data_IF_996039546661
#
_entry.id   IF_996039546661
#
_cell.length_a   1.000
_cell.length_b   1.000
_cell.length_c   1.000
_cell.angle_alpha   90.00
_cell.angle_beta   90.00
_cell.angle_gamma   90.00
#
_symmetry.space_group_name_H-M   'P 1'
#
loop_
_entity.id
_entity.type
_entity.pdbx_description
1 polymer ?
#
# COMPACT_ATOMS: atom_id res chain seq x y z
N UNK A 1 34.11 -6.30 12.46
CA UNK A 1 32.96 -6.04 11.69
C UNK A 1 31.94 -6.85 11.00
N UNK A 2 30.77 -7.51 11.40
CA UNK A 2 30.16 -8.75 10.83
C UNK A 2 29.80 -8.25 9.78
N UNK A 3 30.06 -8.37 8.47
CA UNK A 3 29.40 -8.08 7.21
C UNK A 3 28.38 -8.76 6.56
N UNK A 4 27.07 -8.49 6.32
CA UNK A 4 25.92 -8.73 5.72
C UNK A 4 25.97 -9.43 4.10
N UNK A 5 25.16 -9.78 3.66
CA UNK A 5 24.94 -9.89 1.67
C UNK A 5 23.93 -8.88 1.92
N UNK A 6 22.83 -8.26 2.39
CA UNK A 6 21.85 -7.68 2.41
C UNK A 6 21.72 -7.02 3.83
N UNK A 7 21.47 -5.46 3.90
CA UNK A 7 20.67 -4.94 5.20
C UNK A 7 19.43 -4.02 4.35
N UNK A 8 18.50 -4.75 5.17
CA UNK A 8 17.19 -4.25 4.87
C UNK A 8 16.26 -3.20 6.05
N UNK A 9 16.18 -1.76 5.78
CA UNK A 9 16.31 -0.42 6.91
C UNK A 9 14.19 -1.17 6.49
N UNK A 10 13.56 -1.27 7.74
CA UNK A 10 12.21 -1.45 8.15
C UNK A 10 12.05 -2.95 7.32
N UNK A 11 11.14 -3.31 8.54
CA UNK A 11 10.44 -5.00 8.72
C UNK A 11 9.25 -4.32 8.52
N UNK A 12 8.03 -3.45 7.61
CA UNK A 12 6.72 -3.70 7.12
C UNK A 12 6.60 -4.47 6.15
N UNK A 13 5.94 -4.70 5.19
CA UNK A 13 5.26 -6.11 4.11
C UNK A 13 6.50 -5.84 3.15
N UNK A 14 6.97 -4.91 2.99
CA UNK A 14 8.09 -4.59 1.90
C UNK A 14 9.54 -5.26 2.20
N UNK A 15 9.74 -5.02 3.71
CA UNK A 15 11.22 -5.45 3.84
C UNK A 15 10.86 -6.82 4.69
N UNK A 16 9.91 -7.39 5.19
CA UNK A 16 9.91 -8.89 5.75
C UNK A 16 9.47 -9.73 4.55
N UNK A 17 8.54 -9.70 2.87
CA UNK A 17 8.42 -10.08 2.57
C UNK A 17 9.74 -10.05 1.88
N UNK A 18 10.89 -9.10 1.65
CA UNK A 18 12.32 -9.13 1.06
C UNK A 18 12.97 -10.09 1.77
N UNK A 19 13.42 -10.20 3.55
CA UNK A 19 13.91 -10.74 4.15
C UNK A 19 13.33 -12.30 4.05
N UNK A 20 11.95 -12.38 3.70
CA UNK A 20 11.87 -13.92 3.53
C UNK A 20 12.10 -14.97 2.29
N UNK A 21 12.29 -14.14 1.26
CA UNK A 21 12.58 -14.18 0.06
C UNK A 21 14.62 -14.91 -0.30
N UNK A 22 15.52 -14.10 0.59
CA UNK A 22 16.76 -13.95 0.89
C UNK A 22 17.01 -14.99 1.83
N UNK A 23 16.15 -14.76 2.48
CA UNK A 23 16.60 -15.72 3.86
C UNK A 23 16.13 -17.44 3.20
N UNK A 24 15.23 -17.85 2.13
CA UNK A 24 14.92 -18.61 2.04
C UNK A 24 16.31 -19.20 0.57
N UNK A 25 16.77 -18.29 0.05
CA UNK A 25 17.88 -18.72 -0.45
C UNK A 25 19.11 -18.45 0.11
N UNK A 26 18.72 -18.67 1.40
CA UNK A 26 20.48 -18.27 2.42
C UNK A 26 21.32 -17.00 2.61
N UNK A 27 21.03 -16.34 1.96
CA UNK A 27 21.62 -15.31 1.85
C UNK A 27 21.82 -14.90 3.56
N UNK A 28 23.02 -13.86 3.97
CA UNK A 28 22.62 -13.33 5.32
C UNK A 28 22.27 -11.79 5.43
N UNK A 29 21.54 -11.75 6.23
CA UNK A 29 20.27 -10.49 6.14
C UNK A 29 20.31 -10.05 7.63
N UNK A 30 20.73 -8.70 7.14
CA UNK A 30 19.96 -7.88 8.50
C UNK A 30 19.14 -7.05 8.63
N UNK A 31 17.62 -7.42 9.34
CA UNK A 31 16.65 -7.01 9.62
C UNK A 31 16.43 -5.38 10.40
N UNK A 32 16.78 -4.64 9.93
CA UNK A 32 16.45 -3.35 11.12
C UNK A 32 14.90 -3.13 11.12
N UNK A 33 14.58 -2.81 12.18
CA UNK A 33 13.40 -1.72 12.48
C UNK A 33 13.20 -0.98 13.95
N UNK A 34 12.90 0.51 13.53
CA UNK A 34 12.54 0.70 14.80
C UNK A 34 12.14 0.91 15.96
N UNK A 35 10.52 0.01 15.63
CA UNK A 35 9.46 -0.53 16.12
C UNK A 35 9.59 -2.28 16.89
N UNK A 36 9.10 -2.83 17.71
CA UNK A 36 9.27 -3.70 18.19
C UNK A 36 7.79 -4.15 17.79
N UNK A 37 7.86 -5.63 17.09
CA UNK A 37 6.70 -6.25 16.30
C UNK A 37 5.91 -7.22 17.67
N UNK A 38 4.27 -7.34 17.81
CA UNK A 38 3.53 -6.66 16.82
C UNK A 38 3.26 -5.11 16.98
N UNK A 39 3.25 -4.40 15.98
CA UNK A 39 2.58 -2.99 16.18
C UNK A 39 1.81 -2.63 14.97
N UNK A 40 1.05 -1.67 15.67
CA UNK A 40 0.18 -0.50 14.62
C UNK A 40 1.10 -0.17 13.93
N UNK A 41 0.10 0.25 12.23
CA UNK A 41 -0.09 1.13 11.58
C UNK A 41 -1.22 1.71 10.68
N UNK A 42 -1.20 2.98 10.57
CA UNK A 42 -2.27 3.92 10.39
C UNK A 42 -2.53 2.62 8.48
N UNK A 43 -4.09 2.61 8.58
CA UNK A 43 -4.40 1.48 7.08
C UNK A 43 -5.65 1.43 7.56
N UNK A 44 -6.50 1.00 6.11
CA UNK A 44 -7.31 0.80 6.28
C UNK A 44 -7.80 -1.23 6.62
N UNK A 45 -6.53 -2.06 6.82
CA UNK A 45 -6.36 -3.05 6.76
C UNK A 45 -7.02 -4.35 5.79
N UNK A 46 -7.57 -3.69 4.43
CA UNK A 46 -7.58 -4.61 3.51
C UNK A 46 -6.61 -4.48 2.87
N UNK A 47 -6.54 -6.34 2.78
CA UNK A 47 -5.16 -7.01 2.63
C UNK A 47 -6.24 -7.99 0.91
N UNK A 48 -6.21 -6.99 -0.49
CA UNK A 48 -7.12 -7.19 -1.34
C UNK A 48 -6.35 -8.55 -2.27
N UNK A 49 -7.11 -9.43 -2.80
CA UNK A 49 -6.64 -10.45 -3.96
C UNK A 49 -5.55 -10.03 -4.92
N UNK A 50 -4.60 -8.74 -4.90
CA UNK A 50 -3.79 -8.56 -5.55
C UNK A 50 -2.34 -9.02 -4.57
N UNK A 51 -2.62 -9.31 -3.39
CA UNK A 51 -1.20 -9.37 -2.56
C UNK A 51 -1.58 -11.00 -2.71
N UNK A 52 -2.49 -11.72 -2.83
CA UNK A 52 -2.70 -13.42 -2.90
C UNK A 52 -1.23 -13.84 -3.23
N UNK A 53 -0.51 -13.38 -4.68
CA UNK A 53 0.04 -13.66 -5.37
C UNK A 53 1.66 -13.88 -4.53
N UNK A 54 1.89 -12.54 -4.51
CA UNK A 54 2.79 -12.70 -3.46
C UNK A 54 2.90 -13.61 -1.68
N UNK A 55 1.60 -13.94 -1.38
CA UNK A 55 1.25 -14.29 -0.16
C UNK A 55 1.15 -15.93 -0.53
N UNK A 56 1.13 -16.35 -1.57
CA UNK A 56 1.07 -17.49 -1.98
C UNK A 56 2.91 -18.12 -2.41
N UNK A 57 3.82 -16.72 -2.59
CA UNK A 57 4.83 -17.09 -2.82
C UNK A 57 5.83 -16.99 -2.11
N UNK A 58 4.55 -16.42 -0.77
CA UNK A 58 5.75 -16.85 0.29
C UNK A 58 5.43 -17.64 1.43
N UNK A 59 4.46 -18.57 0.89
CA UNK A 59 3.40 -19.90 1.78
C UNK A 59 2.53 -19.45 2.69
N UNK A 60 2.13 -17.89 2.79
CA UNK A 60 1.27 -17.49 3.66
C UNK A 60 -0.42 -17.28 3.49
N UNK A 61 -0.80 -17.53 2.05
CA UNK A 61 -1.84 -17.15 1.98
C UNK A 61 -2.90 -18.14 2.68
N UNK A 62 -2.62 -19.64 2.74
CA UNK A 62 -3.65 -20.06 4.03
C UNK A 62 -3.35 -19.59 5.50
N UNK A 63 -2.78 -19.17 5.88
CA UNK A 63 -2.80 -18.72 7.15
C UNK A 63 -3.34 -17.49 6.88
N UNK A 64 -2.76 -16.47 5.92
CA UNK A 64 -3.78 -14.92 6.28
C UNK A 64 -5.49 -15.47 5.94
N UNK A 65 -5.80 -15.92 5.34
CA UNK A 65 -6.96 -16.95 5.20
C UNK A 65 -8.00 -17.43 6.66
N UNK A 66 -6.81 -17.70 7.30
CA UNK A 66 -7.63 -18.88 8.59
C UNK A 66 -7.48 -17.56 9.30
N UNK A 67 -6.19 -16.51 9.67
CA UNK A 67 -6.44 -15.85 10.61
C UNK A 67 -6.90 -14.08 10.71
N UNK A 68 -7.98 -14.00 9.27
CA UNK A 68 -8.22 -12.80 9.02
C UNK A 68 -9.64 -12.97 9.81
N UNK A 69 -9.66 -12.12 10.10
CA UNK A 69 -11.49 -12.09 11.47
C UNK A 69 -12.47 -11.83 10.51
N UNK A 70 -12.21 -11.44 9.13
CA UNK A 70 -13.29 -11.00 7.90
C UNK A 70 -12.64 -10.79 6.89
N UNK A 71 -14.04 -11.29 5.93
CA UNK A 71 -13.24 -11.14 4.66
C UNK A 71 -14.40 -10.34 3.55
N UNK A 72 -14.10 -9.75 2.47
CA UNK A 72 -15.32 -9.41 1.66
C UNK A 72 -15.42 -9.87 0.46
N UNK A 73 -16.83 -9.44 -0.46
CA UNK A 73 -16.35 -10.37 -1.43
C UNK A 73 -16.99 -9.64 -2.81
N UNK A 74 -16.99 -8.16 -2.40
CA UNK A 74 -17.34 -6.59 -3.40
C UNK A 74 -17.24 -5.38 -2.71
N UNK A 75 -17.46 -4.43 -2.83
CA UNK A 75 -17.44 -3.15 -3.14
C UNK A 75 -18.35 -2.34 -3.08
N UNK A 76 -19.05 -1.75 -1.76
CA UNK A 76 -19.77 -0.77 -2.12
C UNK A 76 -19.45 0.98 -2.63
N UNK A 77 -19.81 1.76 -3.38
CA UNK A 77 -19.16 3.06 -3.68
C UNK A 77 -20.63 3.58 -3.62
N UNK A 78 -20.40 4.75 -2.84
CA UNK A 78 -21.31 5.60 -2.55
C UNK A 78 -20.90 6.94 -2.93
N UNK A 79 -21.46 7.48 -4.05
CA UNK A 79 -21.25 8.76 -4.65
C UNK A 79 -21.82 10.56 -3.56
N UNK A 80 -22.00 11.06 -4.50
CA UNK A 80 -21.61 12.56 -3.54
C UNK A 80 -23.67 12.95 -4.05
N UNK A 81 -23.91 12.44 -4.78
CA UNK A 81 -25.67 12.17 -4.83
C UNK A 81 -26.20 11.32 -3.64
N UNK A 82 -25.33 10.58 -2.83
CA UNK A 82 -25.94 9.53 -2.54
C UNK A 82 -26.51 8.08 -3.32
N UNK A 83 -26.41 7.96 -4.14
CA UNK A 83 -26.53 6.88 -5.08
C UNK A 83 -26.10 6.05 -4.86
N UNK A 84 -26.53 4.76 -4.51
CA UNK A 84 -25.09 3.63 -4.43
C UNK A 84 -24.51 2.46 -5.94
N UNK A 85 -23.66 2.19 -5.72
CA UNK A 85 -23.28 1.26 -6.82
C UNK A 85 -22.74 0.24 -5.78
N UNK A 86 -23.17 -1.04 -6.33
CA UNK A 86 -22.89 -2.61 -5.22
C UNK A 86 -22.66 -3.30 -6.55
N UNK A 87 -20.97 -4.08 -6.08
CA UNK A 87 -20.44 -4.96 -7.00
C UNK A 87 -20.25 -6.20 -5.94
N UNK A 88 -20.41 -6.91 -6.01
CA UNK A 88 -20.72 -8.68 -5.48
C UNK A 88 -19.90 -9.32 -6.56
N UNK A 89 -19.19 -10.11 -6.15
CA UNK A 89 -18.48 -10.88 -6.61
C UNK A 89 -19.12 -12.60 -6.37
N UNK A 90 -19.86 -13.31 -7.42
CA UNK A 90 -20.10 -14.81 -6.60
C UNK A 90 -18.81 -15.55 -5.81
N UNK A 91 -18.83 -16.11 -4.78
CA UNK A 91 -18.19 -16.56 -4.02
C UNK A 91 -17.20 -17.66 -4.34
N UNK A 92 -15.81 -16.85 -5.16
CA UNK A 92 -14.76 -17.94 -5.61
C UNK A 92 -14.25 -18.46 -4.63
N UNK A 93 -13.15 -19.00 -5.37
CA UNK A 93 -12.27 -19.46 -3.79
C UNK A 93 -11.47 -18.88 -2.96
N UNK A 94 -11.04 -17.58 -3.92
CA UNK A 94 -10.67 -16.56 -2.75
C UNK A 94 -11.39 -15.76 -2.47
N UNK A 95 -11.94 -14.78 -1.38
CA UNK A 95 -12.03 -13.44 -1.11
C UNK A 95 -11.11 -12.37 -2.20
N UNK A 96 -12.29 -11.48 -2.38
CA UNK A 96 -11.90 -10.10 -2.78
C UNK A 96 -10.52 -9.25 -1.63
N UNK A 97 -11.02 -9.02 -0.50
CA UNK A 97 -10.32 -8.89 0.30
C UNK A 97 -10.27 -9.28 1.29
N UNK A 98 -9.32 -9.45 2.55
CA UNK A 98 -9.15 -9.82 3.76
C UNK A 98 -9.02 -8.84 4.34
N UNK A 99 -9.59 -8.87 5.61
CA UNK A 99 -9.60 -7.60 6.56
C UNK A 99 -8.82 -8.29 7.59
N UNK A 100 -7.34 -7.78 7.90
CA UNK A 100 -6.56 -8.10 9.24
C UNK A 100 -5.90 -6.86 9.55
N UNK A 101 -5.77 -6.76 10.70
CA UNK A 101 -5.05 -5.52 11.38
C UNK A 101 -3.66 -5.84 11.15
N UNK A 102 -3.05 -4.22 10.49
CA UNK A 102 -1.34 -4.26 10.36
C UNK A 102 -0.94 -4.42 11.38
N UNK A 103 -1.36 -4.94 13.03
CA UNK A 103 -0.62 -5.56 13.86
C UNK A 103 -0.63 -6.97 13.43
N UNK A 104 -1.43 -7.54 13.09
CA UNK A 104 -1.15 -9.06 13.48
C UNK A 104 -0.68 -9.38 11.51
N UNK A 105 -1.35 -8.68 10.63
CA UNK A 105 -0.53 -8.38 9.48
C UNK A 105 0.89 -8.69 8.98
N UNK A 106 1.28 -7.11 9.60
CA UNK A 106 3.05 -7.18 9.45
C UNK A 106 3.42 -8.27 10.66
N UNK A 107 3.01 -8.64 11.49
CA UNK A 107 3.39 -9.59 12.67
C UNK A 107 3.60 -11.25 11.55
N UNK A 108 2.75 -11.61 11.28
CA UNK A 108 2.75 -12.34 10.16
C UNK A 108 3.84 -12.89 9.34
N UNK A 109 4.15 -11.60 8.65
CA UNK A 109 5.37 -11.03 7.50
C UNK A 109 6.47 -11.69 8.30
N UNK A 110 6.54 -10.61 8.94
CA UNK A 110 8.12 -10.65 10.24
C UNK A 110 8.04 -12.01 10.17
N UNK A 111 6.95 -12.93 11.44
CA UNK A 111 7.82 -14.51 12.07
C UNK A 111 7.97 -14.87 10.77
N UNK A 112 7.60 -14.95 8.75
CA UNK A 112 7.97 -16.29 8.08
C UNK A 112 9.47 -15.51 7.98
N UNK A 113 9.77 -14.06 8.24
CA UNK A 113 11.01 -13.69 7.71
C UNK A 113 12.15 -14.16 8.42
N UNK A 114 11.96 -14.11 9.56
CA UNK A 114 12.79 -14.69 11.04
C UNK A 114 12.69 -16.23 11.14
N UNK A 115 11.66 -16.77 10.53
CA UNK A 115 12.25 -18.20 10.47
C UNK A 115 13.44 -18.73 9.52
N UNK A 116 13.98 -17.66 8.88
CA UNK A 116 15.28 -18.15 8.85
C UNK A 116 16.27 -18.20 8.96
N UNK A 117 17.42 -19.18 9.38
CA UNK A 117 18.26 -18.92 10.63
C UNK A 117 19.67 -17.91 9.92
N UNK A 118 19.39 -17.62 8.50
CA UNK A 118 20.48 -16.30 8.01
C UNK A 118 20.19 -14.80 8.39
N UNK A 119 18.44 -15.15 8.78
CA UNK A 119 18.03 -13.25 8.72
C UNK A 119 18.54 -13.27 10.56
N UNK A 120 18.66 -11.77 10.57
CA UNK A 120 19.35 -11.54 11.80
C UNK A 120 18.05 -10.46 12.62
N UNK A 121 16.89 -10.41 12.89
CA UNK A 121 16.39 -9.15 13.41
C UNK A 121 17.15 -8.26 14.54
N UNK A 122 17.08 -7.02 14.13
CA UNK A 122 17.35 -5.67 15.16
C UNK A 122 16.27 -4.91 15.31
N UNK A 123 15.18 -4.98 16.37
CA UNK A 123 14.48 -4.24 16.45
C UNK A 123 14.58 -2.54 17.52
N UNK A 124 13.80 -2.35 17.77
CA UNK A 124 13.97 -0.74 18.56
C UNK A 124 15.09 -0.02 17.74
N UNK A 125 15.56 -0.10 16.64
CA UNK A 125 16.43 0.73 16.14
C UNK A 125 16.53 1.40 14.69
N UNK A 126 16.93 2.34 15.04
CA UNK A 126 15.91 3.70 14.15
C UNK A 126 17.47 3.62 12.87
N UNK A 127 17.40 3.09 11.82
CA UNK A 127 18.63 3.62 10.62
C UNK A 127 18.29 5.12 10.44
N UNK A 128 19.72 5.81 10.42
CA UNK A 128 19.44 7.16 10.21
C UNK A 128 20.49 7.79 9.19
N UNK A 129 21.08 6.98 8.39
CA UNK A 129 21.47 7.86 7.35
C UNK A 129 22.58 5.98 6.61
N UNK A 130 23.37 6.47 5.27
CA UNK A 130 24.11 5.48 4.53
C UNK A 130 25.76 5.44 4.91
N UNK A 131 26.33 4.28 5.25
CA UNK A 131 27.52 4.25 5.30
C UNK A 131 28.07 4.14 3.89
N UNK A 132 29.29 5.15 3.62
CA UNK A 132 29.75 5.06 2.31
C UNK A 132 31.28 4.68 2.24
N UNK A 133 31.78 3.91 1.13
CA UNK A 133 32.86 3.69 1.19
C UNK A 133 33.41 4.18 -0.43
N UNK A 134 33.94 5.64 -0.59
CA UNK A 134 33.75 6.43 -1.46
C UNK A 134 32.34 6.48 -2.45
N UNK A 135 32.70 5.93 -3.26
CA UNK A 135 30.87 6.40 -4.01
C UNK A 135 29.79 5.22 -3.65
N UNK A 136 30.39 4.38 -3.03
CA UNK A 136 29.51 3.42 -3.45
C UNK A 136 28.84 3.06 -1.64
N UNK A 137 27.96 2.46 -1.26
CA UNK A 137 27.10 2.89 -0.17
C UNK A 137 27.63 0.87 0.41
N UNK A 138 28.22 1.26 1.22
CA UNK A 138 28.92 -0.04 2.49
C UNK A 138 27.91 -0.30 3.31
N UNK A 139 26.73 0.36 3.51
CA UNK A 139 26.01 -0.09 4.97
C UNK A 139 24.94 0.67 4.74
N UNK A 140 24.49 1.09 6.88
CA UNK A 140 23.95 1.83 7.27
C UNK A 140 24.39 1.91 8.51
N UNK A 141 23.50 3.29 8.96
CA UNK A 141 24.09 4.28 10.21
C UNK A 141 22.62 4.18 10.80
N UNK A 142 22.86 4.17 12.66
CA UNK A 142 22.01 3.67 13.06
C UNK A 142 21.62 4.97 14.15
N UNK A 143 20.37 4.78 15.14
CA UNK A 143 20.62 6.24 16.37
C UNK A 143 21.50 5.16 17.19
N UNK A 144 22.09 6.39 17.77
CA UNK A 144 23.30 5.83 18.78
C UNK A 144 24.40 5.83 18.25
N UNK A 145 24.67 5.63 17.12
CA UNK A 145 26.07 5.43 16.70
C UNK A 145 26.49 4.12 16.08
N UNK A 146 25.25 3.78 15.87
CA UNK A 146 25.58 1.82 15.25
C UNK A 146 26.26 1.88 14.12
N UNK A 147 27.27 1.24 13.70
CA UNK A 147 27.34 1.02 12.12
C UNK A 147 27.54 -0.39 11.59
N UNK A 148 26.31 -0.45 10.75
CA UNK A 148 26.40 -2.14 10.15
C UNK A 148 26.92 -1.85 8.30
N UNK A 149 27.81 -3.04 8.61
CA UNK A 149 28.17 -2.97 6.71
C UNK A 149 27.56 -4.22 5.95
N UNK A 150 26.72 -4.34 4.84
CA UNK A 150 26.46 -4.84 3.50
C UNK A 150 26.84 -4.31 2.24
N UNK A 151 26.68 -5.49 1.97
CA UNK A 151 26.98 -5.49 0.57
C UNK A 151 25.50 -4.58 -0.84
N UNK A 152 24.38 -4.92 -0.12
CA UNK A 152 23.08 -4.39 -0.83
C UNK A 152 22.81 -3.96 0.41
N UNK A 153 22.09 -2.39 0.61
CA UNK A 153 20.99 -1.72 1.27
C UNK A 153 19.67 -1.41 0.89
N UNK A 154 18.40 -2.18 1.15
CA UNK A 154 17.30 -1.84 0.98
C UNK A 154 16.49 -1.28 1.73
N UNK A 155 16.07 0.01 1.13
CA UNK A 155 15.30 1.01 2.05
C UNK A 155 13.74 0.72 1.97
N UNK A 156 13.20 0.25 2.54
CA UNK A 156 11.90 -0.36 3.06
C UNK A 156 10.78 0.73 4.38
N UNK A 157 11.45 1.63 4.95
CA UNK A 157 11.64 2.69 6.05
C UNK A 157 9.99 3.47 5.78
N UNK A 158 9.15 2.77 4.54
CA UNK A 158 7.96 3.78 4.49
C UNK A 158 8.09 4.93 4.40
N UNK A 159 7.07 5.96 3.86
CA UNK A 159 7.08 7.09 3.70
C UNK A 159 7.53 8.21 3.84
N UNK A 160 8.46 7.95 5.40
CA UNK A 160 9.53 8.57 5.75
C UNK A 160 10.64 8.48 5.17
N UNK A 161 11.23 8.01 4.27
CA UNK A 161 12.23 7.62 3.99
C UNK A 161 13.10 8.24 4.02
N UNK A 162 14.49 8.18 4.60
CA UNK A 162 16.01 9.05 4.47
C UNK A 162 16.82 8.92 3.85
N UNK A 163 16.77 7.50 3.48
CA UNK A 163 17.57 6.60 2.49
C UNK A 163 17.19 6.97 0.57
N UNK A 164 15.89 7.56 0.59
CA UNK A 164 16.21 7.71 -0.83
C UNK A 164 15.17 9.31 -1.15
N UNK A 165 16.13 9.98 -0.67
CA UNK A 165 14.92 11.63 -0.18
C UNK A 165 15.49 12.13 -1.45
N UNK A 166 16.01 11.86 -2.38
CA UNK A 166 16.79 12.90 -3.53
C UNK A 166 15.26 12.79 -4.95
N UNK A 167 14.47 12.05 -4.65
CA UNK A 167 13.28 11.93 -5.55
C UNK A 167 11.95 11.86 -5.15
N UNK A 168 11.45 12.74 -4.19
CA UNK A 168 10.41 12.90 -3.44
C UNK A 168 9.43 13.72 -4.07
N UNK A 169 8.31 13.70 -4.99
CA UNK A 169 7.84 14.31 -5.64
C UNK A 169 6.60 14.85 -4.06
N UNK A 170 6.39 15.87 -3.93
CA UNK A 170 6.04 16.21 -2.83
C UNK A 170 4.09 16.47 -2.93
N UNK A 171 4.16 16.70 -4.55
CA UNK A 171 2.65 16.59 -5.15
C UNK A 171 1.97 15.34 -5.08
N UNK A 172 2.47 14.31 -4.48
CA UNK A 172 2.09 13.00 -4.67
C UNK A 172 2.14 11.68 -3.07
N UNK A 173 1.89 12.87 -2.25
CA UNK A 173 1.40 12.57 -0.57
C UNK A 173 0.03 12.93 -0.57
N UNK A 174 -0.43 11.70 -0.47
CA UNK A 174 -2.06 11.82 0.77
C UNK A 174 -1.47 11.87 2.23
N UNK A 175 -2.83 12.24 2.89
CA UNK A 175 -2.61 12.48 4.24
C UNK A 175 -4.07 11.35 4.73
N UNK A 176 -4.28 10.44 5.61
CA UNK A 176 -5.40 9.98 5.97
C UNK A 176 -5.54 9.81 7.58
N UNK A 177 -6.88 9.31 7.90
CA UNK A 177 -6.87 9.24 9.22
C UNK A 177 -8.20 7.94 9.19
N UNK A 178 -7.88 6.83 10.33
CA UNK A 178 -8.56 6.17 10.87
C UNK A 178 -8.97 6.26 12.29
N UNK A 179 -9.95 5.22 12.77
CA UNK A 179 -10.22 4.56 13.75
C UNK A 179 -10.79 3.43 13.68
N UNK A 180 -10.93 2.41 14.50
CA UNK A 180 -11.58 1.49 14.91
C UNK A 180 -13.12 1.56 15.60
N UNK A 181 -14.19 0.98 14.81
CA UNK A 181 -15.64 1.66 15.12
C UNK A 181 -16.18 0.12 16.28
N UNK A 182 -16.94 0.36 17.10
CA UNK A 182 -17.39 -0.94 17.45
C UNK A 182 -19.15 -0.10 17.25
N UNK A 183 -20.20 -0.96 17.67
CA UNK A 183 -21.87 -0.75 17.14
C UNK A 183 -21.87 -0.41 15.76
N UNK A 184 -21.38 -0.84 14.78
CA UNK A 184 -22.02 -0.12 13.77
C UNK A 184 -22.69 -1.17 12.90
N UNK A 185 -23.99 -0.69 12.53
CA UNK A 185 -25.18 -1.26 12.04
C UNK A 185 -25.05 -1.65 10.46
N UNK A 186 -25.65 -2.52 10.18
CA UNK A 186 -25.65 -3.05 8.74
C UNK A 186 -24.43 -2.76 7.62
N UNK A 187 -23.44 -3.34 8.49
CA UNK A 187 -21.97 -4.12 7.52
C UNK A 187 -22.49 -5.16 6.94
N UNK A 188 -22.20 -4.93 5.87
CA UNK A 188 -22.19 -6.42 4.87
C UNK A 188 -21.04 -6.89 4.22
N UNK A 189 -20.68 -7.65 3.78
CA UNK A 189 -19.44 -8.24 3.12
C UNK A 189 -18.80 -7.65 1.85
N UNK A 190 -19.35 -6.06 1.94
CA UNK A 190 -18.08 -5.40 1.25
C UNK A 190 -17.57 -4.13 1.96
N UNK A 191 -16.44 -4.15 1.02
CA UNK A 191 -15.93 -2.72 1.21
C UNK A 191 -16.45 -1.28 0.79
N UNK A 192 -16.74 -0.38 1.54
CA UNK A 192 -17.36 0.43 0.89
C UNK A 192 -16.72 1.81 0.77
N UNK A 193 -16.68 2.36 -0.05
CA UNK A 193 -16.23 3.65 0.07
C UNK A 193 -17.22 4.49 -0.67
N UNK A 194 -16.96 5.76 0.11
CA UNK A 194 -18.00 7.08 -0.04
C UNK A 194 -17.01 8.29 -0.74
N UNK A 195 -17.68 9.03 -1.50
CA UNK A 195 -17.35 9.89 -2.14
C UNK A 195 -18.32 11.23 -1.78
N UNK A 196 -17.17 12.39 -1.38
CA UNK A 196 -17.83 13.30 -1.11
C UNK A 196 -17.58 15.08 -1.10
N UNK A 197 -18.07 15.71 -1.44
CA UNK A 197 -17.53 16.96 -2.31
C UNK A 197 -15.88 17.22 -1.21
N UNK A 198 -16.55 17.35 0.29
CA UNK A 198 -15.34 17.86 1.06
C UNK A 198 -14.16 17.19 1.18
N UNK A 199 -14.19 15.83 0.41
CA UNK A 199 -12.87 15.31 0.75
C UNK A 199 -11.97 15.06 -0.72
N UNK A 200 -12.92 15.36 -1.86
CA UNK A 200 -12.55 14.87 -2.86
C UNK A 200 -10.94 15.20 -3.31
N UNK A 201 -10.22 14.81 -4.26
CA UNK A 201 -10.18 13.87 -4.94
C UNK A 201 -10.25 12.08 -3.68
N UNK A 202 -10.23 12.37 -2.54
CA UNK A 202 -9.72 11.57 -1.79
C UNK A 202 -11.34 10.94 -1.40
N UNK A 203 -11.29 9.70 -0.46
CA UNK A 203 -12.82 9.38 -0.24
C UNK A 203 -12.98 8.78 1.67
N UNK A 204 -13.60 8.77 2.06
CA UNK A 204 -13.75 8.06 3.22
C UNK A 204 -14.10 6.17 3.25
N UNK A 205 -13.76 5.70 3.65
CA UNK A 205 -14.25 4.07 3.94
C UNK A 205 -14.59 3.74 5.48
N UNK A 206 -15.30 2.39 5.25
CA UNK A 206 -16.38 2.16 6.06
C UNK A 206 -15.57 -0.25 5.35
N UNK A 207 -14.49 -0.46 6.34
CA UNK A 207 -13.70 -1.87 6.18
C UNK A 207 -14.62 -2.23 7.24
N UNK A 208 -15.51 -3.58 7.15
CA UNK A 208 -16.23 -4.31 8.32
C UNK A 208 -14.73 -5.45 8.65
N UNK A 209 -14.97 -5.09 9.84
CA UNK A 209 -13.74 -6.32 10.89
C UNK A 209 -14.26 -7.27 11.57
N UNK A 210 -15.29 -7.12 11.75
CA UNK A 210 -16.82 -7.96 12.28
C UNK A 210 -18.06 -7.75 12.19
N UNK A 211 -19.48 -8.10 12.00
CA UNK A 211 -20.22 -8.14 11.85
C UNK A 211 -20.99 -6.89 12.61
N UNK A 212 -20.16 -6.03 13.40
CA UNK A 212 -20.89 -5.19 14.32
C UNK A 212 -19.50 -4.36 14.36
N UNK A 213 -18.14 -4.48 13.87
CA UNK A 213 -17.26 -3.59 14.00
C UNK A 213 -16.17 -3.30 12.45
N UNK A 214 -15.93 -1.93 13.14
CA UNK A 214 -15.50 -1.50 11.28
C UNK A 214 -14.13 -0.78 11.57
N UNK A 215 -12.93 -0.47 10.41
CA UNK A 215 -12.22 0.60 10.72
C UNK A 215 -12.49 1.07 9.52
N UNK A 216 -12.84 2.17 10.13
CA UNK A 216 -13.37 3.40 9.39
C UNK A 216 -12.40 4.80 9.56
N UNK A 217 -12.37 5.26 8.13
CA UNK A 217 -11.06 6.34 7.80
C UNK A 217 -11.67 6.95 6.36
N UNK A 218 -10.89 7.71 6.22
CA UNK A 218 -11.15 8.74 5.09
C UNK A 218 -9.42 9.76 5.09
N UNK A 219 -8.94 9.82 3.77
CA UNK A 219 -7.64 10.75 2.87
C UNK A 219 -8.06 11.68 1.71
N UNK A 220 -7.58 12.23 1.85
CA UNK A 220 -7.35 13.41 0.26
C UNK A 220 -6.00 13.63 0.00
N UNK A 221 -5.56 14.59 -0.73
CA UNK A 221 -4.11 14.75 -1.13
C UNK A 221 -3.31 15.95 -0.49
N UNK A 222 -2.54 15.93 0.20
CA UNK A 222 -1.58 16.50 1.14
C UNK A 222 -1.46 18.16 0.54
N UNK A 223 -1.74 18.01 -0.54
CA UNK A 223 -1.78 20.05 -0.79
C UNK A 223 -3.21 20.61 -1.16
N UNK A 224 -4.13 19.58 -1.28
CA UNK A 224 -5.30 19.74 -1.38
C UNK A 224 -5.56 20.48 0.68
N UNK A 225 -5.27 19.28 1.00
CA UNK A 225 -5.51 19.76 3.02
C UNK A 225 -4.65 21.18 3.48
N UNK A 226 -3.41 21.34 2.74
CA UNK A 226 -2.92 22.49 3.45
C UNK A 226 -3.18 23.56 2.54
N UNK A 227 -3.99 23.91 1.14
CA UNK A 227 -4.75 25.02 0.40
C UNK A 227 -6.18 25.15 0.78
N UNK A 228 -6.71 24.53 1.59
CA UNK A 228 -8.14 24.35 1.62
C UNK A 228 -7.95 24.40 3.50
N UNK A 229 -7.07 24.25 3.96
CA UNK A 229 -6.94 23.85 5.69
C UNK A 229 -7.45 22.93 6.25
N UNK A 230 -7.67 22.21 5.67
CA UNK A 230 -8.96 20.77 5.90
C UNK A 230 -8.24 20.65 7.43
N UNK A 231 -8.98 20.34 8.29
CA UNK A 231 -8.81 19.19 9.57
C UNK A 231 -9.33 17.80 9.14
N UNK A 232 -8.70 17.23 8.67
CA UNK A 232 -8.82 15.46 8.64
C UNK A 232 -9.60 14.82 9.46
N UNK A 233 -9.53 15.10 10.66
CA UNK A 233 -9.63 14.70 12.00
C UNK A 233 -11.36 15.13 11.90
N UNK A 234 -11.57 16.68 12.15
CA UNK A 234 -12.38 16.93 11.71
C UNK A 234 -13.81 16.65 11.02
N UNK A 235 -13.37 16.61 9.64
CA UNK A 235 -14.04 15.51 8.33
C UNK A 235 -14.46 14.53 9.06
N UNK A 236 -13.28 13.89 9.34
CA UNK A 236 -13.95 11.92 9.95
C UNK A 236 -14.85 12.12 11.05
N UNK A 237 -15.28 12.78 11.57
CA UNK A 237 -15.99 13.63 12.83
C UNK A 237 -17.24 13.67 12.03
N UNK A 238 -17.45 15.01 10.86
CA UNK A 238 -18.42 15.33 10.23
C UNK A 238 -19.10 14.33 9.37
N UNK A 239 -18.39 13.51 8.89
CA UNK A 239 -18.69 11.66 8.45
C UNK A 239 -19.68 10.94 8.84
N UNK A 240 -18.75 11.02 10.41
CA UNK A 240 -19.45 9.91 11.13
C UNK A 240 -20.50 10.26 11.40
N UNK A 241 -21.11 11.41 11.96
CA UNK A 241 -22.13 12.33 12.18
C UNK A 241 -23.37 12.42 11.16
N UNK A 242 -22.94 13.11 10.14
CA UNK A 242 -23.54 13.98 9.34
C UNK A 242 -23.62 13.48 8.10
N UNK A 243 -22.91 12.61 7.23
CA UNK A 243 -23.38 11.75 6.13
C UNK A 243 -24.38 10.90 5.89
N UNK A 244 -25.41 11.55 4.83
CA UNK A 244 -26.58 10.99 4.74
C UNK A 244 -26.65 9.75 4.78
N UNK A 245 -26.32 9.00 4.44
CA UNK A 245 -25.98 7.46 4.26
C UNK A 245 -25.10 6.74 5.06
N UNK A 246 -23.80 7.36 5.43
CA UNK A 246 -22.75 6.64 6.29
C UNK A 246 -23.68 6.76 8.04
N UNK A 247 -23.82 7.83 8.61
CA UNK A 247 -24.55 8.60 9.69
C UNK A 247 -26.07 7.28 10.15
N UNK A 248 -26.70 6.96 9.55
CA UNK A 248 -27.69 6.22 9.41
C UNK A 248 -27.15 4.93 10.52
N UNK A 249 -25.97 3.69 9.67
CA UNK A 249 -25.27 3.15 10.04
C UNK A 249 -23.95 3.25 11.28
N UNK A 250 -23.52 4.50 11.18
CA UNK A 250 -22.88 5.28 12.18
C UNK A 250 -22.98 5.45 13.81
N UNK A 251 -24.75 5.69 13.76
CA UNK A 251 -25.68 6.80 14.98
C UNK A 251 -25.33 5.88 16.14
N UNK A 252 -24.88 4.65 16.44
CA UNK A 252 -24.19 4.11 17.73
C UNK A 252 -23.16 3.69 17.89
N UNK A 253 -22.19 4.02 16.60
CA UNK A 253 -20.99 3.47 16.62
C UNK A 253 -20.07 4.11 17.53
N UNK A 254 -18.80 3.33 18.37
CA UNK A 254 -18.19 4.24 19.67
C UNK A 254 -16.57 3.99 18.95
N UNK A 255 -16.16 5.54 19.10
CA UNK A 255 -14.84 4.85 18.49
C UNK A 255 -13.45 4.44 19.61
N UNK A 256 -12.71 3.26 19.23
CA UNK A 256 -12.41 2.07 19.93
C UNK A 256 -10.83 2.78 20.21
N UNK A 257 -10.49 3.73 21.28
CA UNK A 257 -9.14 4.55 21.56
C UNK A 257 -9.45 5.72 20.67
N UNK A 258 -8.05 5.82 19.58
CA UNK A 258 -8.14 7.25 19.16
C UNK A 258 -7.87 7.40 17.91
N UNK A 259 -8.47 8.33 16.84
CA UNK A 259 -8.10 8.11 15.51
C UNK A 259 -6.14 8.62 15.48
N UNK A 260 -6.02 7.97 14.58
CA UNK A 260 -4.74 7.45 14.17
C UNK A 260 -4.28 8.44 12.38
N UNK A 261 -3.20 8.86 12.64
CA UNK A 261 -3.47 9.85 10.96
C UNK A 261 -1.75 9.04 10.53
N UNK A 262 -1.76 9.30 8.80
CA UNK A 262 -0.43 8.64 8.16
C UNK A 262 -0.62 9.68 6.86
N UNK A 263 0.79 9.43 6.56
CA UNK A 263 0.73 9.73 4.94
C UNK A 263 0.80 8.51 4.06
N UNK A 264 0.28 8.67 2.48
CA UNK A 264 0.44 8.04 1.80
C UNK A 264 1.19 8.79 0.42
N UNK A 265 2.43 7.87 0.59
CA UNK A 265 3.48 8.07 -0.83
C UNK A 265 2.63 7.54 -1.72
N UNK A 266 1.42 8.55 -3.07
CA UNK A 266 0.95 7.97 -3.88
C UNK A 266 2.35 7.35 -5.51
N UNK A 267 2.16 6.57 -6.12
CA UNK A 267 2.54 6.80 -7.28
C UNK A 267 2.21 7.69 -8.29
N UNK A 268 2.25 8.84 -8.34
CA UNK A 268 2.05 10.06 -9.22
C UNK A 268 2.69 10.85 -9.77
N UNK A 269 2.13 11.48 -10.78
CA UNK A 269 3.55 12.36 -11.87
C UNK A 269 4.11 11.24 -12.56
N UNK A 270 5.68 12.13 -12.92
CA UNK A 270 6.49 11.08 -13.32
C UNK A 270 7.00 10.14 -12.44
N UNK A 271 7.12 8.99 -13.00
CA UNK A 271 7.22 7.29 -11.73
C UNK A 271 8.20 7.11 -12.61
N UNK A 272 9.07 7.31 -13.62
CA UNK A 272 9.78 6.74 -14.82
C UNK A 272 11.39 6.80 -14.28
N UNK A 273 11.70 7.20 -12.95
CA UNK A 273 13.34 7.69 -12.25
C UNK A 273 13.33 6.27 -11.45
N UNK A 274 14.76 5.21 -11.84
CA UNK A 274 15.33 5.07 -10.94
C UNK A 274 15.15 4.25 -9.38
N UNK A 275 14.29 3.63 -9.20
CA UNK A 275 14.57 3.10 -7.56
C UNK A 275 15.96 2.39 -7.00
N UNK A 276 16.64 2.18 -7.85
CA UNK A 276 17.77 1.80 -7.82
C UNK A 276 19.10 2.76 -8.58
N UNK A 277 20.09 2.81 -7.16
CA UNK A 277 20.82 4.12 -7.31
C UNK A 277 22.05 3.10 -6.72
N UNK A 278 23.53 2.85 -7.31
CA UNK A 278 24.64 2.26 -6.81
C UNK A 278 24.00 0.93 -6.40
N UNK A 279 24.34 0.51 -4.94
CA UNK A 279 23.49 -0.89 -4.34
C UNK A 279 22.74 -0.97 -3.64
N UNK A 280 21.95 0.19 -3.41
CA UNK A 280 20.64 0.91 -2.63
C UNK A 280 19.71 0.81 -3.40
N UNK A 281 18.37 -0.20 -2.81
CA UNK A 281 17.27 -0.40 -3.83
C UNK A 281 16.00 0.07 -2.84
N UNK A 282 15.38 0.82 -3.29
CA UNK A 282 13.85 1.38 -2.84
C UNK A 282 12.85 0.41 -3.13
N UNK A 283 12.49 0.26 -1.95
CA UNK A 283 11.03 -0.72 -1.83
C UNK A 283 9.82 -0.34 -1.30
N UNK A 284 8.52 -0.67 -1.54
CA UNK A 284 7.34 -0.70 -0.88
C UNK A 284 7.33 1.09 -0.66
N UNK A 285 6.54 1.99 0.21
CA UNK A 285 6.29 3.28 0.66
C UNK A 285 7.80 3.98 1.03
N UNK A 286 8.85 3.59 0.60
CA UNK A 286 10.13 3.83 0.42
C UNK A 286 10.18 4.53 -1.07
N UNK A 287 10.09 3.61 -1.92
CA UNK A 287 10.14 4.06 -3.46
C UNK A 287 8.89 4.63 -4.08
N UNK A 288 7.77 4.52 -3.35
CA UNK A 288 6.80 5.66 -3.66
C UNK A 288 5.77 4.48 -4.48
N UNK A 289 5.49 3.62 -3.97
CA UNK A 289 4.83 2.47 -4.27
C UNK A 289 3.45 2.31 -4.66
N UNK A 290 2.62 2.94 -3.70
CA UNK A 290 1.07 3.40 -3.30
C UNK A 290 0.37 3.35 -4.73
N UNK A 291 -0.74 2.88 -5.19
CA UNK A 291 -1.39 2.52 -6.04
C UNK A 291 -1.94 4.35 -5.88
N UNK A 292 -2.40 5.12 -7.24
CA UNK A 292 -2.57 6.42 -6.80
C UNK A 292 -3.77 6.50 -7.26
N UNK A 293 -4.60 5.94 -7.40
CA UNK A 293 -6.34 5.67 -7.74
C UNK A 293 -6.84 4.98 -5.94
N UNK A 294 -6.28 3.97 -5.88
CA UNK A 294 -7.43 3.25 -4.82
C UNK A 294 -6.08 3.54 -3.15
N UNK A 295 -5.03 3.89 -3.17
CA UNK A 295 -3.90 4.28 -2.12
C UNK A 295 -3.56 2.89 -1.34
N UNK A 296 -4.08 1.38 -2.51
CA UNK A 296 -3.53 0.56 -1.89
C UNK A 296 -1.97 0.69 -1.72
N UNK A 297 -1.25 0.20 -1.10
CA UNK A 297 -0.03 -0.04 -0.68
C UNK A 297 0.64 -1.24 -0.49
N UNK A 298 -0.41 -2.20 0.28
CA UNK A 298 0.45 -3.48 1.22
C UNK A 298 0.64 -4.60 -0.03
N UNK A 299 -0.03 -5.43 -1.45
CA UNK A 299 0.32 -5.52 -2.52
C UNK A 299 1.54 -5.44 -3.07
N UNK A 300 1.76 -3.69 -3.48
CA UNK A 300 2.83 -3.17 -4.03
C UNK A 300 4.28 -3.61 -3.28
N UNK A 301 4.14 -3.24 -1.91
CA UNK A 301 4.52 -3.50 -0.88
C UNK A 301 5.69 -5.10 -1.25
N UNK A 302 4.73 -5.59 -0.89
CA UNK A 302 4.93 -6.99 -0.82
C UNK A 302 5.54 -7.37 -1.79
N UNK A 303 5.68 -7.32 -3.56
CA UNK A 303 5.55 -7.32 -4.29
C UNK A 303 6.88 -6.72 -4.88
N UNK A 304 7.53 -5.56 -4.56
CA UNK A 304 8.40 -5.07 -4.55
C UNK A 304 9.45 -5.90 -3.83
N UNK A 305 9.37 -5.43 -2.43
CA UNK A 305 10.26 -6.40 -1.41
C UNK A 305 10.59 -8.16 -2.32
N UNK A 306 9.78 -8.74 -2.85
CA UNK A 306 10.18 -9.72 -3.73
C UNK A 306 10.57 -9.77 -4.58
N UNK A 307 10.38 -8.71 -5.43
CA UNK A 307 11.22 -8.46 -6.83
C UNK A 307 12.62 -8.07 -6.49
N UNK A 308 13.13 -7.16 -5.46
CA UNK A 308 14.08 -6.81 -5.02
C UNK A 308 15.13 -7.47 -4.56
N UNK A 309 14.41 -8.94 -4.17
CA UNK A 309 14.91 -9.52 -3.14
C UNK A 309 15.58 -10.79 -3.87
N UNK A 310 14.43 -11.48 -5.14
CA UNK A 310 15.12 -11.98 -5.98
C UNK A 310 16.39 -11.66 -7.18
N UNK A 311 16.34 -9.94 -7.28
CA UNK A 311 17.51 -9.46 -8.36
C UNK A 311 18.41 -9.78 -7.02
N UNK A 312 18.83 -9.08 -6.01
CA UNK A 312 19.85 -8.85 -5.01
C UNK A 312 20.09 -10.42 -5.59
N UNK A 313 19.28 -11.54 -4.72
CA UNK A 313 20.22 -12.54 -4.71
C UNK A 313 21.07 -12.84 -5.98
N UNK A 314 20.47 -12.66 -7.33
CA UNK A 314 20.78 -13.16 -8.40
C UNK A 314 22.07 -12.17 -8.58
N UNK A 315 22.68 -10.37 -8.31
CA UNK A 315 23.63 -10.31 -8.25
C UNK A 315 24.44 -11.15 -7.13
N UNK A 316 24.48 -11.26 -5.93
CA UNK A 316 25.35 -12.12 -5.29
C UNK A 316 25.53 -13.21 -5.57
N UNK A 317 24.75 -14.20 -6.01
CA UNK A 317 25.27 -15.66 -6.61
C UNK A 317 26.48 -15.15 -8.08
N UNK A 318 26.28 -13.91 -8.88
CA UNK A 318 27.35 -13.81 -9.67
C UNK A 318 28.81 -12.71 -9.42
N UNK A 319 28.69 -12.77 -8.10
CA UNK A 319 29.66 -12.57 -7.07
C UNK A 319 29.88 -10.99 -6.37
N UNK A 320 28.81 -10.07 -6.60
CA UNK A 320 28.36 -9.32 -6.33
C UNK A 320 29.52 -7.91 -7.51
N UNK A 321 29.72 -8.27 -8.83
CA UNK A 321 30.73 -7.32 -9.95
C UNK A 321 29.57 -6.12 -10.20
N UNK A 322 28.41 -6.70 -10.61
CA UNK A 322 28.06 -6.26 -11.78
C UNK A 322 26.54 -5.44 -11.42
N UNK A 323 26.87 -4.14 -11.05
CA UNK A 323 25.52 -3.45 -10.33
C UNK A 323 24.42 -3.00 -11.37
N UNK A 324 24.46 -3.58 -12.60
CA UNK A 324 23.49 -3.56 -13.63
C UNK A 324 22.41 -4.60 -13.67
N UNK A 325 23.00 -5.66 -12.94
CA UNK A 325 21.93 -7.05 -12.60
C UNK A 325 20.40 -6.35 -11.61
N UNK A 326 21.07 -5.12 -10.53
CA UNK A 326 20.25 -4.82 -9.46
C UNK A 326 19.18 -3.89 -10.51
N UNK A 327 19.25 -3.31 -11.73
CA UNK A 327 18.97 -2.54 -12.36
C UNK A 327 17.40 -3.19 -13.14
N UNK A 328 17.50 -4.56 -13.27
CA UNK A 328 16.37 -5.38 -13.78
C UNK A 328 15.37 -5.35 -13.07
N UNK A 329 15.66 -4.92 -11.11
CA UNK A 329 14.30 -4.51 -10.64
C UNK A 329 13.63 -3.97 -10.90
N UNK A 330 13.70 -2.25 -11.80
CA UNK A 330 13.10 -1.62 -12.32
C UNK A 330 12.46 -2.02 -13.29
N UNK A 331 13.16 -2.65 -14.14
CA UNK A 331 12.22 -3.45 -15.30
C UNK A 331 11.02 -4.26 -14.84
N UNK A 332 11.19 -4.98 -13.65
CA UNK A 332 10.24 -6.22 -12.67
C UNK A 332 9.01 -5.19 -12.73
N UNK A 333 9.17 -3.92 -11.68
CA UNK A 333 7.82 -3.53 -11.73
C UNK A 333 7.11 -2.55 -12.37
N UNK A 334 8.32 -2.25 -13.24
CA UNK A 334 7.87 -1.21 -14.50
C UNK A 334 6.50 -1.84 -15.09
N UNK A 335 7.56 -3.46 -15.54
CA UNK A 335 6.29 -4.19 -16.28
C UNK A 335 4.85 -4.35 -15.57
N UNK A 336 5.04 -4.82 -13.93
CA UNK A 336 3.47 -5.30 -13.35
C UNK A 336 2.69 -3.62 -13.31
N UNK A 337 3.42 -2.57 -12.78
CA UNK A 337 2.57 -1.68 -12.39
C UNK A 337 2.49 -0.01 -13.21
N UNK A 338 2.88 -0.18 -14.73
CA UNK A 338 3.28 1.06 -15.00
C UNK A 338 1.76 1.58 -15.82
N UNK A 339 1.02 0.68 -16.17
CA UNK A 339 -0.09 0.75 -16.94
C UNK A 339 -1.24 1.49 -15.70
N UNK A 340 -1.20 0.99 -14.46
CA UNK A 340 -2.09 1.16 -13.44
C UNK A 340 -1.72 2.87 -13.07
N UNK A 341 -0.09 2.81 -12.96
CA UNK A 341 0.48 4.38 -12.93
C UNK A 341 -0.07 5.19 -13.48
N UNK A 342 0.01 4.79 -14.82
CA UNK A 342 -0.07 5.61 -16.22
C UNK A 342 -2.09 5.92 -15.99
N UNK A 343 -2.38 5.33 -15.54
CA UNK A 343 -4.01 5.17 -15.46
C UNK A 343 -4.61 6.51 -14.01
N UNK A 344 -3.80 5.72 -13.15
CA UNK A 344 -3.96 7.32 -12.21
C UNK A 344 -3.57 8.39 -12.69
N UNK A 345 -2.39 8.87 -13.22
CA UNK A 345 -2.42 10.04 -14.16
C UNK A 345 -3.54 10.75 -14.98
N UNK A 346 -3.70 9.84 -15.50
CA UNK A 346 -5.00 10.30 -16.59
C UNK A 346 -5.95 10.78 -15.94
N UNK A 347 -6.52 9.72 -14.58
CA UNK A 347 -7.78 9.84 -13.83
C UNK A 347 -7.22 11.03 -12.58
N UNK A 348 -6.28 11.79 -12.73
CA UNK A 348 -5.93 12.67 -11.36
C UNK A 348 -6.03 13.85 -12.37
N UNK A 349 -5.39 13.99 -13.41
CA UNK A 349 -4.86 14.92 -14.33
C UNK A 349 -6.01 15.98 -15.13
N UNK A 350 -7.39 15.08 -15.87
CA UNK A 350 -8.55 15.27 -16.25
C UNK A 350 -9.81 14.78 -15.85
N UNK A 351 -10.25 14.08 -14.99
CA UNK A 351 -11.81 13.74 -14.97
C UNK A 351 -12.37 14.33 -13.80
N UNK A 352 -13.15 15.53 -14.28
CA UNK A 352 -14.69 15.92 -13.60
C UNK A 352 -14.36 15.15 -12.75
N UNK A 353 -14.98 14.99 -11.48
CA UNK A 353 -15.77 13.95 -10.50
C UNK A 353 -17.34 13.70 -10.92
N UNK A 354 -17.85 15.08 -11.44
CA UNK A 354 -19.57 15.00 -11.77
C UNK A 354 -19.43 13.68 -13.28
N UNK A 355 -18.43 14.11 -13.86
CA UNK A 355 -18.51 13.12 -15.53
C UNK A 355 -17.76 11.39 -15.14
N UNK A 356 -17.49 11.71 -14.15
CA UNK A 356 -17.10 10.11 -13.34
C UNK A 356 -18.37 9.30 -12.71
N UNK A 357 -19.27 10.18 -12.05
CA UNK A 357 -20.06 9.52 -11.29
C UNK A 357 -21.06 9.53 -12.46
N UNK A 358 -21.73 10.28 -13.53
CA UNK A 358 -22.37 10.59 -14.27
C UNK A 358 -22.63 8.88 -15.31
N UNK A 359 -21.28 8.63 -15.66
CA UNK A 359 -20.73 7.65 -16.81
C UNK A 359 -20.74 6.56 -15.57
N UNK A 360 -20.38 6.19 -14.64
CA UNK A 360 -20.48 5.08 -13.86
C UNK A 360 -21.68 4.72 -13.69
N UNK A 361 -22.47 5.73 -13.24
CA UNK A 361 -23.93 5.65 -13.30
C UNK A 361 -24.66 4.98 -14.42
N UNK A 362 -24.60 5.87 -15.84
CA UNK A 362 -25.49 5.90 -16.78
C UNK A 362 -25.00 3.98 -17.56
N UNK A 363 -23.34 3.48 -17.90
CA UNK A 363 -22.86 2.84 -18.66
C UNK A 363 -22.52 1.65 -18.11
N UNK A 364 -22.18 1.99 -17.02
CA UNK A 364 -21.80 1.03 -15.65
C UNK A 364 -22.90 -0.60 -15.70
N UNK A 365 -24.20 0.06 -15.34
CA UNK A 365 -25.17 -0.89 -14.84
C UNK A 365 -25.61 -1.17 -16.14
N UNK A 366 -25.80 -1.24 -17.49
CA UNK A 366 -25.64 -1.47 -18.82
C UNK A 366 -24.10 -2.98 -18.82
N UNK A 367 -23.21 -2.93 -18.75
CA UNK A 367 -21.93 -3.36 -19.26
C UNK A 367 -21.34 -3.94 -18.28
N UNK A 368 -21.39 -4.07 -16.68
CA UNK A 368 -21.33 -5.06 -16.25
C UNK A 368 -20.82 -6.40 -15.94
N UNK A 369 -21.28 -6.83 -16.78
CA UNK A 369 -21.76 -8.62 -16.88
C UNK A 369 -20.40 -9.21 -18.47
N UNK A 370 -19.73 -7.92 -18.18
CA UNK A 370 -18.73 -8.60 -19.99
C UNK A 370 -17.53 -7.62 -19.42
N UNK A 371 -16.87 -6.89 -18.30
CA UNK A 371 -15.33 -6.38 -18.06
C UNK A 371 -15.23 -7.19 -16.91
N UNK A 372 -14.32 -7.88 -17.03
CA UNK A 372 -13.28 -8.50 -15.74
C UNK A 372 -12.37 -6.85 -15.36
N UNK A 373 -12.89 -6.73 -14.22
CA UNK A 373 -12.02 -5.48 -13.54
C UNK A 373 -10.80 -6.13 -12.92
N UNK A 374 -10.76 -7.68 -12.72
CA UNK A 374 -9.99 -8.56 -12.34
C UNK A 374 -8.65 -8.02 -13.92
N UNK A 375 -8.75 -7.74 -14.74
CA UNK A 375 -7.58 -8.02 -16.18
C UNK A 375 -7.61 -6.30 -16.04
N UNK A 376 -5.93 -5.77 -15.41
CA UNK A 376 -5.67 -4.51 -15.53
C UNK A 376 -6.08 -4.22 -17.29
N UNK A 377 -5.98 -4.75 -18.21
CA UNK A 377 -6.23 -4.25 -19.63
C UNK A 377 -7.27 -3.98 -19.74
N UNK A 378 -8.41 -4.57 -19.34
CA UNK A 378 -9.77 -4.44 -19.80
C UNK A 378 -10.34 -2.99 -18.79
N UNK A 379 -9.70 -3.07 -17.42
CA UNK A 379 -9.97 -1.97 -16.69
C UNK A 379 -9.41 -0.71 -17.85
N UNK A 380 -8.34 -0.86 -17.92
CA UNK A 380 -7.01 0.40 -18.84
C UNK A 380 -8.32 0.25 -19.55
N UNK A 381 -8.62 -0.68 -21.08
CA UNK A 381 -9.61 0.45 -22.27
C UNK A 381 -10.79 0.54 -21.84
N UNK A 382 -11.34 0.22 -20.58
CA UNK A 382 -12.25 0.99 -20.28
C UNK A 382 -11.85 2.26 -19.90
N UNK A 383 -11.31 3.01 -18.80
CA UNK A 383 -10.97 4.23 -18.52
C UNK A 383 -10.71 4.77 -19.60
N UNK A 384 -9.79 4.15 -20.73
CA UNK A 384 -9.31 4.94 -22.13
C UNK A 384 -10.94 5.42 -23.18
N UNK A 385 -11.67 4.24 -22.83
CA UNK A 385 -13.40 4.78 -23.63
C UNK A 385 -13.95 6.04 -23.17
N UNK A 386 -13.59 5.86 -21.88
CA UNK A 386 -14.31 7.50 -20.98
C UNK A 386 -13.55 8.22 -21.20
N UNK A 387 -11.98 8.55 -21.17
CA UNK A 387 -11.52 9.84 -21.76
C UNK A 387 -12.09 10.16 -22.95
N UNK A 388 -12.01 9.22 -23.90
CA UNK A 388 -12.42 9.51 -25.29
C UNK A 388 -13.75 9.85 -25.31
N UNK A 389 -14.78 9.42 -24.69
CA UNK A 389 -16.02 10.11 -24.40
C UNK A 389 -16.20 11.25 -23.59
N UNK A 390 -15.11 11.83 -22.76
CA UNK A 390 -15.24 13.15 -21.71
C UNK A 390 -14.64 14.13 -22.93
N UNK A 391 -13.65 13.77 -23.92
CA UNK A 391 -13.35 14.67 -25.08
C UNK A 391 -14.49 15.06 -26.09
N UNK A 392 -15.69 14.32 -26.20
CA UNK A 392 -16.54 14.32 -27.43
C UNK A 392 -17.70 15.01 -26.91
N UNK A 393 -17.85 15.45 -25.97
CA UNK A 393 -18.83 16.33 -25.68
C UNK A 393 -18.30 17.58 -24.33
#
# INVERSE_FOLDING_TARGET
MKKYNVIIAGAGPAGSSAAAILGEKGNSVLLIDKESFPRDKTCGDGVTYKALPALKRLGLDTTIKAQSPFFTNGYTLVFRDNSKLIFETPPKEDALAYIISRHEFDNILLQKAISYPSITLLSNTKVTGLLHEGARIAGVTTEGGGEYKGSIVMDATGVNSILGKENKNPKSCALAVRGYYSNVTDLNNTIEVYFSDNILPGYFWIFPTSPTTANIGGGTFQNIVEAQKINIKDLMHDFVQNHPVASKKLKNARLEGILKGGKIPLAFGDFNWSRVKNNLMLIGDAGGFVNPITAEGISYAMKTGIYAAETASQYLEQGAKNEEILKAYDDLWLKDFSSQYKLGDIFLEGIEPDLVQKYVQSSLLKSFDRVDLHNPADAYEYLVRLKVLTKAF
#
